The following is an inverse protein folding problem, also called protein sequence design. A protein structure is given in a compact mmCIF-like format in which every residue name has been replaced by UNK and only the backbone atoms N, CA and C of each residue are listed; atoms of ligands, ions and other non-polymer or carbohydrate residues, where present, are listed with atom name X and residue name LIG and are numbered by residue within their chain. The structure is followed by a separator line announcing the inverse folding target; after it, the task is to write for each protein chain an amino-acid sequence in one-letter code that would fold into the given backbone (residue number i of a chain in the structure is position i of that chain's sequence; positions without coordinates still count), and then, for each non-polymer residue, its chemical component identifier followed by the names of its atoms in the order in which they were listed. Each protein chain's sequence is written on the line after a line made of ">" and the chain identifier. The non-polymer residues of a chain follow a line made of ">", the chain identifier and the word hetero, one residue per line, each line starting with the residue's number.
data_IF_923637754310
#
_entry.id   IF_923637754310
#
_cell.length_a   1.000
_cell.length_b   1.000
_cell.length_c   1.000
_cell.angle_alpha   90.00
_cell.angle_beta   90.00
_cell.angle_gamma   90.00
#
_symmetry.space_group_name_H-M   'P 1'
#
loop_
_entity.id
_entity.type
_entity.pdbx_description
1 polymer ?
#
# COMPACT_ATOMS: atom_id res chain seq x y z
N UNK A 1 -21.98 12.97 20.14
CA UNK A 1 -21.41 13.03 19.41
C UNK A 1 -19.67 13.56 19.34
N UNK A 2 -18.22 12.68 19.95
CA UNK A 2 -17.45 13.05 20.58
C UNK A 2 -16.89 14.62 19.68
N UNK A 3 -16.40 15.80 20.22
CA UNK A 3 -16.15 16.75 19.48
C UNK A 3 -14.37 16.19 19.38
N UNK A 4 -13.97 16.96 17.94
CA UNK A 4 -12.57 16.79 17.48
C UNK A 4 -12.13 17.61 18.44
N UNK A 5 -10.83 16.84 19.15
CA UNK A 5 -9.66 17.41 20.03
C UNK A 5 -8.63 17.98 18.71
N UNK A 6 -8.19 19.20 19.10
CA UNK A 6 -6.92 19.46 18.19
C UNK A 6 -5.71 19.12 18.95
N UNK A 7 -5.37 17.81 18.41
CA UNK A 7 -4.10 17.18 18.80
C UNK A 7 -2.77 16.83 17.58
N UNK A 8 -1.99 16.89 17.46
CA UNK A 8 -0.82 16.54 17.31
C UNK A 8 -1.26 15.33 15.95
N UNK A 9 -1.16 15.20 14.94
CA UNK A 9 -1.23 13.88 14.02
C UNK A 9 -0.11 12.98 14.13
N UNK A 10 -0.11 11.41 14.89
CA UNK A 10 1.00 10.66 14.93
C UNK A 10 2.07 10.47 13.80
N UNK A 11 3.43 10.99 14.02
CA UNK A 11 4.16 11.39 12.89
C UNK A 11 4.37 9.96 12.09
N UNK A 12 4.10 8.91 12.41
CA UNK A 12 3.70 7.97 11.31
C UNK A 12 3.12 7.28 10.76
N UNK A 13 1.94 8.46 11.18
CA UNK A 13 0.66 8.74 10.28
C UNK A 13 1.06 9.52 9.32
N UNK A 14 2.09 9.94 9.28
CA UNK A 14 2.62 11.42 8.15
C UNK A 14 3.10 10.66 6.85
N UNK A 15 3.39 9.20 7.51
CA UNK A 15 4.35 8.70 6.50
C UNK A 15 3.53 7.70 5.53
N UNK A 16 2.13 7.74 5.77
CA UNK A 16 1.10 6.87 4.65
C UNK A 16 0.75 7.76 3.77
N UNK A 17 0.33 6.96 2.61
CA UNK A 17 -0.47 7.78 1.62
C UNK A 17 -1.24 6.39 1.05
N UNK A 18 -2.68 6.53 0.51
CA UNK A 18 -3.44 5.90 0.38
C UNK A 18 -3.69 6.22 -0.85
N UNK A 19 -3.47 5.21 -2.21
CA UNK A 19 -3.69 5.74 -2.98
C UNK A 19 -4.82 4.73 -4.02
N UNK A 20 -5.93 5.15 -4.72
CA UNK A 20 -6.80 4.54 -4.82
C UNK A 20 -7.05 4.84 -6.66
N UNK A 21 -6.65 3.14 -7.24
CA UNK A 21 -6.64 3.56 -8.43
C UNK A 21 -8.20 3.22 -9.08
N UNK A 22 -8.49 3.98 -10.19
CA UNK A 22 -10.09 3.95 -10.95
C UNK A 22 -11.15 3.55 -9.50
N UNK A 23 -11.09 4.74 -8.66
CA UNK A 23 -12.27 4.21 -8.02
C UNK A 23 -14.04 4.77 -8.48
N UNK A 24 -14.47 3.63 -8.26
CA UNK A 24 -15.68 3.83 -8.88
C UNK A 24 -16.62 4.40 -8.42
N UNK A 25 -16.94 4.21 -7.31
CA UNK A 25 -17.97 4.98 -5.93
C UNK A 25 -17.67 6.18 -5.40
N UNK A 26 -18.12 7.01 -5.46
CA UNK A 26 -17.54 8.28 -4.59
C UNK A 26 -18.07 8.33 -2.99
N UNK A 27 -18.92 7.21 -3.15
CA UNK A 27 -19.44 6.99 -1.35
C UNK A 27 -18.60 6.58 -0.79
N UNK A 28 -17.64 5.74 -1.36
CA UNK A 28 -16.48 4.74 -0.99
C UNK A 28 -15.22 5.31 -0.65
N UNK A 29 -15.01 6.64 -1.70
CA UNK A 29 -13.74 7.69 -1.44
C UNK A 29 -14.16 8.44 -0.38
N UNK A 30 -15.21 9.06 -0.38
CA UNK A 30 -15.59 10.18 1.09
C UNK A 30 -15.48 8.90 2.23
N UNK A 31 -16.03 7.71 2.10
CA UNK A 31 -15.77 6.86 3.18
C UNK A 31 -14.39 6.50 3.94
N UNK A 32 -13.45 6.41 2.51
CA UNK A 32 -11.75 5.89 2.83
C UNK A 32 -11.60 7.65 3.52
N UNK A 33 -12.05 8.50 2.74
CA UNK A 33 -11.19 9.81 3.36
C UNK A 33 -11.86 10.33 5.20
N UNK A 34 -12.63 10.02 5.33
CA UNK A 34 -13.09 9.30 6.60
C UNK A 34 -11.98 8.75 7.49
N UNK A 35 -11.82 7.85 7.15
CA UNK A 35 -11.20 6.65 7.49
C UNK A 35 -9.98 6.80 7.74
N UNK A 36 -9.55 7.40 6.81
CA UNK A 36 -7.85 7.39 7.01
C UNK A 36 -7.42 8.76 8.06
N UNK A 37 -8.55 10.15 8.33
CA UNK A 37 -8.64 10.73 9.29
C UNK A 37 -8.88 10.09 10.44
N UNK A 38 -9.37 9.25 10.92
CA UNK A 38 -9.07 8.18 11.98
C UNK A 38 -8.14 8.09 12.34
N UNK A 39 -7.67 7.22 11.97
CA UNK A 39 -6.13 6.66 12.19
C UNK A 39 -4.98 8.20 11.97
N UNK A 40 -4.92 9.19 11.91
CA UNK A 40 -4.46 10.82 11.96
C UNK A 40 -3.49 10.60 10.10
N UNK A 41 -3.83 9.63 9.23
CA UNK A 41 -3.08 9.61 7.81
C UNK A 41 -4.39 10.81 6.99
N UNK A 42 -3.85 11.98 6.45
CA UNK A 42 -3.91 13.03 6.03
C UNK A 42 -3.56 12.84 4.34
N UNK A 43 -2.92 11.96 3.65
CA UNK A 43 -2.44 12.11 2.41
C UNK A 43 -3.74 11.31 1.76
N UNK A 44 -4.29 11.27 0.20
CA UNK A 44 -4.92 10.49 -0.47
C UNK A 44 -4.46 11.25 -1.89
N UNK A 45 -4.36 9.89 -2.34
CA UNK A 45 -3.99 9.94 -3.83
C UNK A 45 -4.57 8.81 -4.85
N UNK A 46 -5.50 9.71 -5.84
CA UNK A 46 -6.24 9.17 -6.61
C UNK A 46 -6.10 9.19 -8.29
N UNK A 47 -5.95 7.68 -8.39
CA UNK A 47 -5.46 7.66 -10.14
C UNK A 47 -6.06 7.01 -11.03
N UNK A 48 -6.20 8.06 -11.97
CA UNK A 48 -7.18 7.65 -13.29
C UNK A 48 -8.76 8.32 -13.12
N UNK A 49 -8.75 9.48 -12.13
CA UNK A 49 -10.04 10.06 -11.90
C UNK A 49 -9.97 11.39 -11.27
N UNK A 50 -10.54 12.68 -11.90
CA UNK A 50 -10.22 13.57 -11.44
C UNK A 50 -11.33 14.37 -10.44
N UNK A 51 -10.24 14.79 -9.15
CA UNK A 51 -11.29 15.94 -8.18
C UNK A 51 -12.58 16.02 -8.18
N UNK A 52 -13.57 15.86 -8.82
CA UNK A 52 -14.81 16.70 -8.56
C UNK A 52 -15.82 15.81 -8.06
N UNK A 53 -15.56 15.34 -6.73
CA UNK A 53 -16.59 14.82 -5.42
C UNK A 53 -17.83 15.13 -5.42
N UNK A 54 -18.99 14.08 -5.58
CA UNK A 54 -20.15 14.52 -5.37
C UNK A 54 -20.63 14.70 -3.88
N UNK A 55 -21.99 15.20 -3.64
CA UNK A 55 -22.10 15.11 -2.41
C UNK A 55 -22.24 13.93 -1.46
N UNK A 56 -22.30 12.72 -2.41
CA UNK A 56 -22.30 11.79 -1.72
C UNK A 56 -21.01 11.40 -1.01
N UNK A 57 -20.13 11.75 -1.60
CA UNK A 57 -18.52 12.18 -1.24
C UNK A 57 -18.75 12.67 -0.10
N UNK A 58 -18.85 14.00 -0.42
CA UNK A 58 -18.86 15.06 0.96
C UNK A 58 -19.71 14.60 1.96
N UNK A 59 -20.95 13.92 1.94
CA UNK A 59 -21.49 13.64 2.78
C UNK A 59 -20.90 12.35 3.96
N UNK A 60 -20.21 12.04 3.36
CA UNK A 60 -19.76 10.58 3.81
C UNK A 60 -18.23 10.77 4.18
N UNK A 61 -17.67 11.73 3.35
CA UNK A 61 -16.46 12.08 4.61
C UNK A 61 -16.30 12.90 5.73
N UNK A 62 -18.12 13.59 5.96
CA UNK A 62 -18.15 14.45 7.23
C UNK A 62 -17.27 15.26 7.45
N UNK A 63 -16.24 15.42 8.66
CA UNK A 63 -15.39 16.15 9.35
C UNK A 63 -13.92 16.14 8.51
N UNK A 64 -13.87 14.91 7.36
CA UNK A 64 -12.86 14.89 6.56
C UNK A 64 -12.52 15.57 5.11
N UNK A 65 -13.53 16.33 5.35
CA UNK A 65 -13.23 17.28 3.89
C UNK A 65 -12.58 17.69 3.15
N UNK A 66 -11.29 18.26 3.93
CA UNK A 66 -10.04 18.27 3.79
C UNK A 66 -9.23 17.77 2.91
N UNK A 67 -9.59 16.03 3.57
CA UNK A 67 -8.74 15.16 2.73
C UNK A 67 -9.65 14.94 1.49
N UNK A 68 -10.44 15.48 1.13
CA UNK A 68 -11.12 15.36 -0.25
C UNK A 68 -10.38 16.75 -1.09
N UNK A 69 -10.81 17.55 -0.40
CA UNK A 69 -10.15 18.82 -1.43
C UNK A 69 -8.50 18.57 -1.66
N UNK A 70 -7.92 18.02 -0.56
CA UNK A 70 -6.31 18.31 -0.75
C UNK A 70 -5.88 16.87 -1.85
N UNK A 71 -6.70 16.12 -2.10
CA UNK A 71 -6.44 14.87 -2.66
C UNK A 71 -5.69 15.17 -4.18
N UNK A 72 -4.84 14.27 -4.30
CA UNK A 72 -3.96 14.44 -5.39
C UNK A 72 -4.26 13.95 -6.56
N UNK A 73 -4.20 14.05 -7.77
CA UNK A 73 -4.83 13.00 -9.35
C UNK A 73 -3.81 12.88 -10.20
N UNK A 74 -3.62 11.67 -10.44
CA UNK A 74 -2.36 11.45 -11.08
C UNK A 74 -2.99 10.52 -12.39
N UNK A 75 -1.70 10.62 -13.41
CA UNK A 75 -2.34 9.37 -14.46
C UNK A 75 -1.80 7.59 -14.44
N UNK A 76 -1.05 7.73 -13.61
CA UNK A 76 -0.57 6.14 -13.47
C UNK A 76 -0.07 6.33 -11.90
N UNK A 77 0.20 5.02 -11.13
CA UNK A 77 0.45 4.56 -10.24
C UNK A 77 1.95 4.92 -10.12
N UNK A 78 3.02 4.67 -10.94
CA UNK A 78 4.20 5.21 -11.09
C UNK A 78 4.68 6.55 -10.33
N UNK A 79 3.68 7.53 -11.23
CA UNK A 79 3.34 8.84 -10.59
C UNK A 79 3.18 8.94 -9.24
N UNK A 80 1.75 8.30 -8.72
CA UNK A 80 1.37 8.08 -7.64
C UNK A 80 2.22 8.11 -6.39
N UNK A 81 3.32 7.14 -6.71
CA UNK A 81 4.05 6.74 -6.01
C UNK A 81 5.82 7.02 -5.96
N UNK A 82 5.69 7.93 -6.58
CA UNK A 82 7.60 8.71 -6.92
C UNK A 82 8.33 8.49 -5.79
N UNK A 83 7.33 9.83 -4.94
CA UNK A 83 7.92 10.26 -3.59
C UNK A 83 7.95 8.78 -2.36
N UNK A 84 7.74 7.85 -2.66
CA UNK A 84 7.62 6.63 -2.35
C UNK A 84 8.60 5.82 -1.68
N UNK A 85 9.43 5.38 -0.57
CA UNK A 85 10.04 4.23 -0.56
C UNK A 85 9.49 2.71 0.05
N UNK A 86 8.24 2.95 -0.31
CA UNK A 86 7.59 1.16 -0.06
C UNK A 86 6.26 0.85 -0.76
N UNK A 87 6.08 0.28 -1.68
CA UNK A 87 4.35 0.80 -2.21
C UNK A 87 3.91 -0.60 -2.01
N UNK A 88 3.04 -0.79 -1.55
CA UNK A 88 2.15 -1.59 -1.18
C UNK A 88 0.63 -2.38 -1.75
N UNK A 89 0.36 -2.87 -3.26
CA UNK A 89 -0.42 -3.29 -3.45
C UNK A 89 -0.99 -4.27 -2.23
N UNK A 90 -2.89 -4.00 -2.41
CA UNK A 90 -3.84 -5.02 -1.99
C UNK A 90 -4.66 -5.92 -3.14
N UNK A 91 -4.76 -7.00 -2.21
CA UNK A 91 -5.43 -7.82 -3.14
C UNK A 91 -6.63 -8.82 -2.64
N UNK A 92 -7.70 -9.13 -2.75
CA UNK A 92 -8.83 -9.65 -2.09
C UNK A 92 -8.91 -11.24 -2.38
N UNK A 93 -8.09 -11.06 -3.50
CA UNK A 93 -7.92 -12.86 -4.00
C UNK A 93 -6.68 -13.20 -3.47
N UNK A 94 -7.09 -14.51 -2.55
CA UNK A 94 -5.71 -15.58 -2.39
C UNK A 94 -5.62 -16.75 -3.64
N UNK A 95 -5.62 -16.17 -4.65
CA UNK A 95 -5.38 -17.41 -5.98
C UNK A 95 -4.05 -18.51 -5.35
N UNK A 96 -4.21 -19.27 -4.87
CA UNK A 96 -3.56 -20.55 -4.76
C UNK A 96 -3.28 -21.32 -6.01
N UNK A 97 -2.38 -20.99 -7.09
CA UNK A 97 -2.16 -21.63 -8.67
C UNK A 97 -1.13 -21.07 -8.87
N UNK A 98 -0.92 -22.22 -9.66
CA UNK A 98 0.89 -22.18 -10.09
C UNK A 98 1.63 -21.02 -11.19
N UNK A 99 0.60 -20.25 -11.09
CA UNK A 99 0.72 -18.39 -12.01
C UNK A 99 1.22 -17.36 -10.66
N UNK A 100 1.48 -17.47 -9.66
CA UNK A 100 0.90 -16.76 -8.07
C UNK A 100 2.33 -17.83 -7.30
N UNK A 101 2.75 -18.67 -7.85
CA UNK A 101 4.06 -19.11 -6.84
C UNK A 101 5.14 -18.29 -6.68
N UNK A 102 5.11 -16.96 -7.16
CA UNK A 102 6.64 -15.86 -6.67
C UNK A 102 5.63 -14.57 -5.62
N UNK A 103 4.54 -14.70 -5.45
CA UNK A 103 4.36 -13.64 -4.72
C UNK A 103 4.08 -13.77 -3.00
N UNK A 104 5.04 -13.10 -2.42
CA UNK A 104 4.90 -13.35 -0.86
C UNK A 104 3.57 -12.14 -0.41
N UNK A 105 2.69 -12.79 -0.03
CA UNK A 105 1.33 -11.79 0.64
C UNK A 105 1.83 -12.00 2.10
N UNK A 106 1.54 -10.22 2.17
CA UNK A 106 1.74 -10.13 3.78
C UNK A 106 0.19 -9.86 4.28
N UNK A 107 0.16 -10.66 5.59
CA UNK A 107 -1.06 -10.15 5.85
C UNK A 107 -1.10 -8.92 7.36
N UNK A 108 -2.07 -8.12 7.38
CA UNK A 108 -2.50 -7.21 8.43
C UNK A 108 -1.96 -7.26 9.51
N UNK A 109 -1.42 -8.67 10.15
CA UNK A 109 -1.03 -9.27 11.38
C UNK A 109 0.34 -9.04 11.10
N UNK A 110 1.16 -9.04 10.17
CA UNK A 110 2.71 -9.44 9.54
C UNK A 110 3.19 -7.73 9.33
N UNK A 111 2.26 -6.95 9.41
CA UNK A 111 2.86 -5.33 8.90
C UNK A 111 3.90 -5.31 9.94
N UNK A 112 3.34 -5.17 11.55
CA UNK A 112 4.05 -4.89 12.84
C UNK A 112 5.76 -5.22 12.45
N UNK A 113 5.66 -6.47 11.79
CA UNK A 113 7.27 -7.38 11.85
C UNK A 113 7.89 -6.52 10.29
N UNK A 114 7.14 -6.50 9.64
CA UNK A 114 7.91 -6.18 8.04
C UNK A 114 8.02 -4.65 8.20
N UNK A 115 7.59 -3.61 9.05
CA UNK A 115 7.65 -2.65 8.60
C UNK A 115 8.11 -1.97 10.09
N UNK A 116 8.29 -2.68 10.45
CA UNK A 116 8.92 -1.54 12.14
C UNK A 116 10.53 -0.86 11.84
N UNK A 117 10.28 -0.15 11.89
CA UNK A 117 11.16 1.38 11.41
C UNK A 117 11.22 2.18 9.87
N UNK A 118 10.05 2.41 9.62
CA UNK A 118 9.60 2.45 8.25
C UNK A 118 10.35 4.01 7.98
N UNK A 119 11.95 4.40 7.45
CA UNK A 119 12.29 5.28 7.87
C UNK A 119 11.82 6.77 6.48
N UNK A 120 11.07 6.02 5.35
CA UNK A 120 10.53 6.74 4.29
C UNK A 120 8.76 6.85 4.16
N UNK A 121 8.29 7.13 3.18
CA UNK A 121 6.77 7.56 3.06
C UNK A 121 6.49 6.08 2.21
N UNK A 122 4.84 5.44 2.68
CA UNK A 122 5.08 3.96 2.57
C UNK A 122 3.17 4.64 1.94
N UNK A 123 3.05 3.86 0.40
CA UNK A 123 1.95 3.86 -0.38
C UNK A 123 1.11 2.56 -0.08
N UNK A 124 -0.14 2.40 0.30
CA UNK A 124 -0.98 1.52 0.51
C UNK A 124 -2.18 2.04 -0.87
N UNK A 125 -1.81 0.79 -1.73
CA UNK A 125 -2.75 0.97 -3.23
C UNK A 125 -3.58 0.23 -3.02
N UNK A 126 -5.22 0.27 -3.62
CA UNK A 126 -6.20 -0.08 -4.02
C UNK A 126 -7.15 0.12 -5.17
N UNK A 127 -7.12 -0.90 -5.66
CA UNK A 127 -7.55 -1.22 -7.02
C UNK A 127 -9.38 -0.66 -6.91
N UNK A 128 -10.11 -0.74 -8.06
CA UNK A 128 -11.16 -0.40 -8.05
C UNK A 128 -11.88 -1.55 -7.79
N UNK A 129 -13.00 -1.30 -7.20
CA UNK A 129 -14.18 -1.89 -6.24
C UNK A 129 -14.68 -3.43 -7.05
N UNK A 130 -14.81 -3.29 -8.36
CA UNK A 130 -15.21 -4.89 -8.62
C UNK A 130 -14.34 -5.44 -9.30
N UNK A 131 -13.12 -5.09 -9.50
CA UNK A 131 -11.83 -5.94 -9.70
C UNK A 131 -10.49 -5.99 -9.15
N UNK A 132 -10.48 -5.21 -8.20
CA UNK A 132 -9.58 -5.03 -7.64
C UNK A 132 -8.18 -4.44 -8.32
N UNK A 133 -6.97 -4.71 -8.10
CA UNK A 133 -5.67 -4.38 -9.01
C UNK A 133 -5.57 -5.34 -9.85
N UNK A 134 -5.28 -4.72 -11.46
CA UNK A 134 -4.97 -5.71 -12.57
C UNK A 134 -3.50 -6.02 -11.76
N UNK A 135 -3.32 -7.29 -12.92
CA UNK A 135 -1.92 -7.80 -12.58
C UNK A 135 -0.78 -6.82 -13.14
N UNK A 136 -1.45 -5.77 -14.00
CA UNK A 136 0.22 -5.56 -14.50
C UNK A 136 0.21 -4.06 -13.05
N UNK A 137 -0.58 -3.59 -12.77
CA UNK A 137 -0.87 -2.80 -11.44
C UNK A 137 -0.54 -3.27 -10.09
N UNK A 138 -0.33 -4.96 -10.17
CA UNK A 138 0.40 -5.58 -8.89
C UNK A 138 1.69 -5.85 -9.75
N UNK A 139 2.12 -5.56 -10.39
CA UNK A 139 4.00 -6.00 -10.64
C UNK A 139 4.32 -4.59 -10.22
N UNK A 140 3.76 -3.45 -10.10
CA UNK A 140 4.16 -2.09 -9.83
C UNK A 140 4.26 -2.12 -8.45
N UNK A 141 3.89 -2.62 -6.95
CA UNK A 141 3.81 -2.35 -6.18
C UNK A 141 4.94 -3.58 -5.81
N UNK A 142 5.69 -3.32 -4.57
CA UNK A 142 7.27 -4.43 -3.87
C UNK A 142 6.44 -5.25 -3.17
N UNK A 143 5.45 -5.21 -2.26
CA UNK A 143 4.83 -6.05 -1.96
C UNK A 143 3.19 -5.98 -1.87
N UNK A 144 2.75 -7.71 -1.61
CA UNK A 144 1.39 -7.66 -1.80
C UNK A 144 0.84 -7.82 -0.53
N UNK A 145 -0.10 -7.37 -0.65
CA UNK A 145 -1.34 -7.22 0.98
C UNK A 145 -2.22 -7.79 0.36
N UNK A 146 -2.89 -8.90 1.81
CA UNK A 146 -3.93 -9.59 1.29
C UNK A 146 -4.84 -9.60 2.96
N UNK A 147 -5.99 -9.09 3.17
CA UNK A 147 -7.12 -9.17 4.28
C UNK A 147 -7.50 -10.83 3.92
N UNK A 148 -7.07 -11.43 5.35
CA UNK A 148 -8.01 -12.78 5.32
C UNK A 148 -8.64 -12.26 5.72
N UNK A 149 -10.17 -13.10 4.93
CA UNK A 149 -11.75 -13.06 5.00
C UNK A 149 -12.19 -14.48 4.71
N UNK A 150 -13.55 -14.77 5.43
CA UNK A 150 -14.28 -16.10 5.29
C UNK A 150 -14.39 -15.88 3.31
N UNK A 151 -14.14 -17.17 3.27
CA UNK A 151 -14.12 -17.54 1.33
C UNK A 151 -15.04 -17.55 0.57
N UNK A 152 -16.17 -17.92 1.84
CA UNK A 152 -17.40 -17.88 0.86
C UNK A 152 -17.70 -16.00 0.39
N UNK A 153 -17.35 -15.47 1.30
CA UNK A 153 -17.77 -13.97 0.76
C UNK A 153 -16.62 -13.35 0.97
N UNK A 154 -15.19 -13.37 -0.08
CA UNK A 154 -13.58 -12.98 0.89
C UNK A 154 -13.76 -11.44 -0.16
N UNK A 155 -14.26 -10.75 -0.52
CA UNK A 155 -14.44 -9.52 -0.94
C UNK A 155 -14.70 -8.16 0.14
N UNK A 156 -13.81 -7.68 0.46
CA UNK A 156 -14.21 -6.85 1.42
C UNK A 156 -14.78 -5.10 0.79
N UNK A 157 -15.92 -4.32 1.28
CA UNK A 157 -15.65 -2.95 0.23
C UNK A 157 -14.45 -2.28 0.60
N UNK A 158 -14.18 -1.35 -0.15
CA UNK A 158 -13.03 -0.41 -0.37
C UNK A 158 -12.56 0.29 1.39
N UNK A 159 -13.92 0.90 1.82
CA UNK A 159 -13.75 1.66 2.61
C UNK A 159 -13.17 0.87 3.93
N UNK A 160 -13.83 -0.17 3.85
CA UNK A 160 -13.33 -1.30 5.26
C UNK A 160 -12.31 -2.14 5.12
N UNK A 161 -11.43 -2.62 3.37
CA UNK A 161 -10.08 -2.73 3.67
C UNK A 161 -9.32 -1.73 4.22
N UNK A 162 -9.43 -0.56 3.51
CA UNK A 162 -8.67 0.86 4.01
C UNK A 162 -8.72 0.63 5.67
N UNK A 163 -9.88 0.44 5.73
CA UNK A 163 -10.00 1.00 7.89
C UNK A 163 -8.95 -0.55 8.20
N UNK A 164 -9.36 -1.61 7.59
CA UNK A 164 -8.16 -2.44 8.34
C UNK A 164 -6.42 -2.70 8.61
N UNK A 165 -6.39 -2.00 7.35
CA UNK A 165 -5.19 -1.70 7.00
C UNK A 165 -4.72 -0.55 7.63
N UNK A 166 -5.40 0.46 7.90
CA UNK A 166 -4.87 2.12 8.36
C UNK A 166 -5.05 1.64 10.05
N UNK A 167 -5.80 0.89 10.84
CA UNK A 167 -5.53 0.18 11.92
C UNK A 167 -4.68 -0.75 11.94
N UNK A 168 -4.12 -1.54 11.10
CA UNK A 168 -3.15 -2.44 11.50
C UNK A 168 -1.88 -1.39 11.84
N UNK A 169 -1.75 -0.78 10.63
CA UNK A 169 -0.62 0.60 10.50
C UNK A 169 -0.35 1.24 12.21
N UNK A 170 -1.69 1.91 13.13
CA UNK A 170 -1.77 2.68 13.26
C UNK A 170 -1.33 2.43 15.32
N UNK A 171 -2.00 0.58 14.83
CA UNK A 171 -1.40 -0.53 16.16
C UNK A 171 -0.47 -0.67 16.22
N UNK A 172 0.33 -0.82 15.25
CA UNK A 172 1.86 -1.00 15.15
C UNK A 172 2.90 0.21 16.18
N UNK A 173 2.19 1.12 15.65
CA UNK A 173 2.82 2.67 16.25
C UNK A 173 2.78 3.35 17.12
N UNK A 174 1.22 2.80 17.63
CA UNK A 174 1.07 3.18 19.63
C UNK A 174 1.67 2.24 20.37
N UNK A 175 2.50 1.31 19.97
CA UNK A 175 2.28 0.20 21.22
C UNK A 175 3.74 0.80 21.16
N UNK A 176 4.60 2.02 21.34
CA UNK A 176 5.92 2.40 21.90
C UNK A 176 6.87 1.33 22.80
N UNK A 177 6.11 0.26 23.47
CA UNK A 177 6.45 -0.99 24.39
C UNK A 177 7.49 -1.66 23.87
N UNK A 178 7.38 -2.19 22.76
CA UNK A 178 7.86 -3.42 21.90
C UNK A 178 9.53 -3.06 21.96
N UNK A 179 10.08 -3.75 22.95
CA UNK A 179 11.85 -4.36 22.60
C UNK A 179 12.49 -4.22 20.79
N UNK A 180 13.61 -3.90 21.14
CA UNK A 180 14.73 -3.74 20.49
C UNK A 180 15.21 -4.61 19.32
N UNK A 181 14.26 -4.50 18.17
CA UNK A 181 14.67 -5.24 17.37
C UNK A 181 15.67 -4.67 15.43
N UNK A 182 16.14 -5.38 15.19
CA UNK A 182 17.00 -4.55 14.03
C UNK A 182 16.31 -3.76 13.13
N UNK A 183 17.14 -2.70 12.69
CA UNK A 183 16.82 -1.88 11.71
C UNK A 183 16.66 -2.33 10.29
N UNK A 184 15.11 -2.34 9.79
CA UNK A 184 15.31 -2.58 8.25
C UNK A 184 15.25 -1.18 8.00
N UNK A 185 16.53 -1.21 7.39
CA UNK A 185 16.88 0.37 5.99
C UNK A 185 15.94 -0.24 4.86
N UNK A 186 14.52 0.59 4.94
CA UNK A 186 14.38 0.68 3.55
C UNK A 186 14.58 1.90 2.69
N UNK A 187 14.82 0.91 1.07
CA UNK A 187 15.52 1.93 0.02
C UNK A 187 14.90 3.41 -0.16
N UNK A 188 15.48 4.54 0.02
CA UNK A 188 14.86 5.91 -0.56
C UNK A 188 14.58 5.44 -1.77
N UNK A 189 13.40 6.81 -1.98
CA UNK A 189 12.44 6.39 -3.72
C UNK A 189 13.28 6.50 -4.67
N UNK A 190 14.53 6.68 -4.70
CA UNK A 190 14.91 6.63 -6.02
C UNK A 190 16.34 5.48 -6.00
N UNK A 191 17.12 5.31 -5.00
CA UNK A 191 17.13 4.17 -5.06
C UNK A 191 16.31 2.68 -5.37
N UNK A 192 15.13 2.81 -5.08
CA UNK A 192 14.25 1.78 -5.42
C UNK A 192 13.84 2.30 -6.82
N UNK A 193 13.83 3.30 -7.38
CA UNK A 193 13.33 3.14 -8.92
C UNK A 193 14.71 2.76 -9.85
N UNK A 194 15.90 3.06 -9.32
CA UNK A 194 17.12 2.80 -10.00
C UNK A 194 17.24 0.98 -9.27
N UNK A 195 17.08 0.09 -8.28
CA UNK A 195 17.11 -1.43 -8.25
C UNK A 195 15.88 -1.59 -9.37
N UNK A 196 14.80 -1.66 -9.15
CA UNK A 196 14.04 -1.82 -10.44
C UNK A 196 14.27 -1.50 -11.60
N UNK A 197 14.77 -0.69 -12.18
CA UNK A 197 15.38 -0.34 -13.23
C UNK A 197 16.32 -1.65 -13.73
N UNK A 198 17.71 -1.83 -12.64
CA UNK A 198 18.56 -2.67 -12.91
C UNK A 198 18.10 -4.22 -12.81
N UNK A 199 16.96 -4.14 -12.05
CA UNK A 199 16.26 -5.48 -11.86
C UNK A 199 15.96 -6.12 -13.48
N UNK A 200 15.24 -4.87 -14.06
CA UNK A 200 14.64 -5.34 -15.23
C UNK A 200 14.97 -5.53 -16.59
N UNK A 201 16.51 -4.54 -16.38
CA UNK A 201 17.36 -4.77 -17.36
C UNK A 201 18.25 -6.13 -17.39
N UNK A 202 18.47 -6.62 -15.86
CA UNK A 202 19.48 -8.19 -15.64
C UNK A 202 18.26 -8.92 -16.46
N UNK A 203 17.02 -8.81 -16.33
CA UNK A 203 16.02 -10.24 -16.24
C UNK A 203 15.91 -10.15 -17.80
N UNK A 204 15.71 -9.14 -18.57
CA UNK A 204 15.71 -9.12 -19.91
C UNK A 204 17.02 -9.49 -20.52
N UNK A 205 17.97 -9.80 -20.29
CA UNK A 205 19.55 -10.11 -20.47
C UNK A 205 19.86 -11.31 -20.16
N UNK A 206 18.51 -11.74 -19.30
CA UNK A 206 19.02 -13.03 -18.59
C UNK A 206 18.60 -14.48 -20.32
N UNK A 207 19.32 -15.71 -20.33
CA UNK A 207 19.17 -16.31 -20.91
C UNK A 207 18.24 -17.52 -20.42
N UNK A 208 17.05 -16.78 -20.03
CA UNK A 208 15.72 -17.90 -19.88
C UNK A 208 14.61 -17.67 -20.78
N UNK A 209 13.54 -18.15 -20.70
CA UNK A 209 11.97 -18.39 -21.44
C UNK A 209 11.35 -17.26 -20.96
N UNK A 210 11.10 -16.17 -21.82
CA UNK A 210 10.48 -14.60 -21.86
C UNK A 210 9.11 -15.37 -20.46
N UNK A 211 8.53 -16.28 -20.85
CA UNK A 211 7.28 -16.46 -19.79
C UNK A 211 7.59 -17.09 -18.25
N UNK A 212 9.07 -16.76 -17.78
CA UNK A 212 9.76 -16.78 -16.81
C UNK A 212 10.42 -15.94 -16.49
N UNK A 213 10.82 -14.70 -16.90
CA UNK A 213 11.68 -13.66 -16.80
C UNK A 213 10.93 -12.50 -15.85
N UNK A 214 9.42 -12.54 -16.17
CA UNK A 214 8.50 -11.78 -15.28
C UNK A 214 8.30 -12.25 -13.86
N UNK A 215 8.17 -13.66 -13.56
CA UNK A 215 8.38 -14.20 -12.42
C UNK A 215 10.05 -14.21 -11.44
N UNK A 216 10.93 -13.68 -12.38
CA UNK A 216 12.05 -13.67 -11.97
C UNK A 216 11.99 -12.38 -11.64
N UNK A 217 12.17 -11.40 -12.15
CA UNK A 217 11.79 -10.33 -11.69
C UNK A 217 11.19 -9.12 -10.52
N UNK A 218 9.99 -10.23 -10.60
CA UNK A 218 9.49 -10.01 -9.30
C UNK A 218 9.70 -10.18 -7.60
N UNK A 219 10.38 -11.41 -8.07
CA UNK A 219 10.88 -12.59 -7.36
C UNK A 219 11.91 -11.92 -6.60
N UNK A 220 12.77 -11.25 -7.53
CA UNK A 220 14.16 -10.73 -7.17
C UNK A 220 13.89 -8.87 -6.34
N UNK A 221 12.84 -8.18 -7.08
CA UNK A 221 12.20 -6.88 -6.25
C UNK A 221 11.76 -7.19 -4.64
N UNK A 222 10.84 -8.58 -4.80
CA UNK A 222 10.21 -8.57 -3.27
C UNK A 222 11.14 -8.99 -2.43
N UNK A 223 12.29 -10.06 -2.89
CA UNK A 223 12.77 -10.45 -2.06
C UNK A 223 13.92 -9.68 -1.23
N UNK A 224 14.07 -8.75 -2.37
CA UNK A 224 15.17 -6.83 -1.52
C UNK A 224 14.96 -6.74 -0.94
N UNK A 225 13.21 -6.53 -0.98
CA UNK A 225 12.91 -5.61 0.02
C UNK A 225 12.68 -6.28 1.12
N UNK A 226 12.21 -7.68 1.13
CA UNK A 226 12.16 -8.76 2.45
C UNK A 226 13.82 -9.29 2.79
N UNK A 227 14.83 -9.51 2.68
CA UNK A 227 15.90 -9.44 2.91
C UNK A 227 17.09 -8.69 3.21
N UNK A 228 16.54 -7.35 3.07
CA UNK A 228 17.54 -6.70 3.46
C UNK A 228 18.08 -6.86 5.09
N UNK A 229 16.78 -7.32 5.50
CA UNK A 229 17.20 -7.75 7.11
C UNK A 229 17.77 -9.10 7.30
N UNK A 230 18.06 -9.99 6.77
CA UNK A 230 18.88 -11.16 6.76
C UNK A 230 20.45 -11.28 6.68
N UNK A 231 20.90 -10.44 5.90
CA UNK A 231 22.45 -10.78 5.63
C UNK A 231 23.09 -10.16 6.99
N UNK A 232 22.59 -9.65 7.81
CA UNK A 232 23.52 -9.37 9.01
C UNK A 232 23.78 -10.26 10.13
N UNK A 233 23.07 -11.54 9.86
CA UNK A 233 23.56 -12.20 11.29
C UNK A 233 24.57 -13.36 10.87
N UNK A 234 25.60 -12.98 9.52
CA UNK A 234 26.26 -13.50 9.07
C UNK A 234 27.81 -12.68 9.22
N UNK A 235 28.22 -12.00 10.44
CA UNK A 235 29.76 -11.64 10.31
C UNK A 235 29.67 -11.78 11.60
#
# INVERSE_FOLDING_TARGET
>A
MGGRLEIDTPAESEKVTIVLIDPKYDGNIGAVARTILNFGIKELRVVGRDGNWSDEARNRAKHAQQILENCMHFESINQAVEDCSLVIGTSGKREIGDKISFRHFVTPEELPKRLQRVEGKVAFVFGPEDIGLTNDQLHECDLLLTIPTWEGYPILNLSHAVSIICYSWYSINSDKDHAETQESRLLDPELRRVLRSEVSRLVRNMPTKEHKKHGIEETTVSYTHLRAHETSQHR
#
